data_IF_189802755231
#
_entry.id   IF_189802755231
#
_cell.length_a   1.000
_cell.length_b   1.000
_cell.length_c   1.000
_cell.angle_alpha   90.00
_cell.angle_beta   90.00
_cell.angle_gamma   90.00
#
_symmetry.space_group_name_H-M   'P 1'
#
loop_
_entity.id
_entity.type
_entity.pdbx_description
1 polymer ?
#
# COMPACT_ATOMS: atom_id res chain seq x y z
N UNK A 1 1.05 -19.02 28.67
CA UNK A 1 0.54 -17.56 28.15
C UNK A 1 0.52 -17.87 26.81
N UNK A 2 -0.65 -18.34 26.34
CA UNK A 2 -0.64 -17.69 24.96
C UNK A 2 -0.84 -16.80 24.28
N UNK A 3 0.07 -16.06 23.29
CA UNK A 3 0.26 -14.89 22.84
C UNK A 3 -1.29 -15.11 21.29
N UNK A 4 -2.27 -14.69 21.69
CA UNK A 4 -3.04 -14.83 20.53
C UNK A 4 -3.24 -13.66 19.64
N UNK A 5 -2.30 -14.57 18.01
CA UNK A 5 -2.00 -14.01 17.15
C UNK A 5 -3.48 -13.40 16.51
N UNK A 6 -3.38 -12.06 16.65
CA UNK A 6 -4.80 -10.94 15.75
C UNK A 6 -4.46 -11.24 14.49
N UNK A 7 -5.71 -11.66 14.19
CA UNK A 7 -6.15 -11.85 12.87
C UNK A 7 -5.54 -10.40 11.90
N UNK A 8 -4.11 -10.80 11.22
CA UNK A 8 -3.88 -9.08 10.39
C UNK A 8 -4.89 -9.05 9.44
N UNK A 9 -5.48 -8.14 9.19
CA UNK A 9 -6.26 -7.39 8.15
C UNK A 9 -5.72 -6.52 7.44
N UNK A 10 -5.71 -6.58 6.20
CA UNK A 10 -5.04 -5.81 5.00
C UNK A 10 -5.59 -4.22 5.42
N UNK A 11 -4.66 -3.37 4.90
CA UNK A 11 -4.95 -2.37 5.22
C UNK A 11 -5.37 -1.67 3.57
N UNK A 12 -6.62 -0.76 3.81
CA UNK A 12 -6.27 -0.60 2.20
C UNK A 12 -6.35 0.66 2.12
N UNK A 13 -5.54 1.10 0.96
CA UNK A 13 -5.09 2.84 0.87
C UNK A 13 -5.07 3.35 -0.59
N UNK A 14 -6.04 3.90 -1.07
CA UNK A 14 -6.22 4.82 -2.14
C UNK A 14 -5.54 6.18 -2.80
N UNK A 15 -4.83 6.39 -3.60
CA UNK A 15 -4.38 7.76 -3.99
C UNK A 15 -5.17 8.01 -4.86
N UNK A 16 -5.42 9.25 -5.16
CA UNK A 16 -6.43 9.54 -5.76
C UNK A 16 -6.58 11.26 -5.58
N UNK A 17 -7.02 11.85 -6.72
CA UNK A 17 -7.40 12.75 -7.23
C UNK A 17 -8.06 13.34 -8.33
N UNK A 18 -8.60 13.94 -9.23
CA UNK A 18 -9.51 14.64 -10.17
C UNK A 18 -8.61 14.98 -11.15
N UNK A 19 -7.33 15.59 -10.81
CA UNK A 19 -6.34 16.04 -11.67
C UNK A 19 -5.86 14.97 -12.48
N UNK A 20 -5.30 15.28 -13.55
CA UNK A 20 -4.93 14.15 -14.75
C UNK A 20 -3.70 14.98 -14.64
N UNK A 21 -2.59 13.70 -15.04
CA UNK A 21 -1.22 14.21 -14.54
C UNK A 21 -0.06 14.58 -13.43
N UNK A 22 -1.40 14.21 -12.28
CA UNK A 22 -1.19 14.59 -10.85
C UNK A 22 -0.18 13.54 -10.18
N UNK A 23 0.58 12.41 -11.06
CA UNK A 23 1.61 11.55 -10.24
C UNK A 23 1.32 10.87 -9.51
N UNK A 24 -0.42 10.43 -10.01
CA UNK A 24 -1.29 9.05 -8.69
C UNK A 24 -0.24 7.74 -9.03
N UNK A 25 -0.29 7.25 -10.42
CA UNK A 25 1.03 6.22 -10.33
C UNK A 25 2.09 5.98 -10.32
N UNK A 26 2.64 7.02 -10.02
CA UNK A 26 3.95 7.50 -10.27
C UNK A 26 4.38 7.21 -8.30
N UNK A 27 3.49 7.88 -7.40
CA UNK A 27 3.34 7.88 -6.29
C UNK A 27 2.93 6.02 -5.27
N UNK A 28 1.71 5.70 -6.05
CA UNK A 28 1.48 4.64 -5.94
C UNK A 28 2.57 3.85 -6.29
N UNK A 29 3.53 3.48 -6.83
CA UNK A 29 4.46 2.30 -7.67
C UNK A 29 5.59 3.18 -6.25
N UNK A 30 6.16 4.17 -5.89
CA UNK A 30 6.75 4.79 -5.15
C UNK A 30 6.58 4.31 -3.40
N UNK A 31 5.64 4.42 -2.98
CA UNK A 31 4.55 3.94 -1.59
C UNK A 31 4.97 2.00 -1.72
N UNK A 32 4.59 1.89 -2.51
CA UNK A 32 4.58 0.34 -2.43
C UNK A 32 5.57 -0.18 -2.35
N UNK A 33 6.79 0.51 -3.40
CA UNK A 33 8.32 0.04 -3.58
C UNK A 33 9.18 0.14 -1.88
N UNK A 34 8.40 1.06 -1.15
CA UNK A 34 9.07 1.70 -0.07
C UNK A 34 8.35 0.35 1.17
N UNK A 35 7.21 0.31 0.58
CA UNK A 35 6.33 -0.30 1.92
C UNK A 35 7.28 -2.12 1.98
N UNK A 36 7.33 -2.03 0.43
CA UNK A 36 7.79 -3.76 0.31
C UNK A 36 9.40 -4.13 0.67
N UNK A 37 10.10 -3.06 0.09
CA UNK A 37 11.50 -3.52 -0.19
C UNK A 37 12.11 -2.92 1.31
N UNK A 38 11.88 -1.60 2.02
CA UNK A 38 12.26 -0.85 3.27
C UNK A 38 11.59 -1.63 4.12
N UNK A 39 10.35 -1.17 4.31
CA UNK A 39 9.71 -1.81 5.58
C UNK A 39 8.74 -4.07 5.44
N UNK A 40 9.84 -4.04 4.57
CA UNK A 40 9.11 -5.67 4.03
C UNK A 40 7.64 -6.03 4.23
N UNK A 41 6.69 -5.34 4.04
CA UNK A 41 5.34 -5.50 4.10
C UNK A 41 4.74 -6.36 2.69
N UNK A 42 3.83 -7.41 2.40
CA UNK A 42 3.21 -7.76 1.57
C UNK A 42 2.47 -6.71 1.21
N UNK A 43 2.28 -6.06 -0.45
CA UNK A 43 1.58 -5.03 -0.88
C UNK A 43 1.09 -5.59 -2.24
N UNK A 44 0.17 -5.03 -2.04
CA UNK A 44 -0.52 -5.60 -3.49
C UNK A 44 -0.88 -4.26 -4.50
N UNK A 45 -0.23 -3.78 -5.27
CA UNK A 45 -1.45 -2.86 -6.24
C UNK A 45 -2.23 -2.79 -6.99
N UNK A 46 -3.40 -2.08 -7.06
CA UNK A 46 -4.35 -1.99 -8.06
C UNK A 46 -4.51 -1.17 -8.40
N UNK A 47 -4.20 -0.50 -10.19
CA UNK A 47 -4.58 -0.08 -11.25
C UNK A 47 -5.99 -0.14 -11.81
N UNK A 48 -6.44 1.24 -11.54
CA UNK A 48 -8.19 1.19 -12.37
C UNK A 48 -8.40 2.67 -13.13
#
# INVERSE_FOLDING_TARGET
>A
MEMKASKKEPLYVALSTQKGGAGKTTLTALVASYLHYERNYNVAIIDC
#
